data_IF_331121006885
#
_entry.id   IF_331121006885
#
_cell.length_a   1.000
_cell.length_b   1.000
_cell.length_c   1.000
_cell.angle_alpha   90.00
_cell.angle_beta   90.00
_cell.angle_gamma   90.00
#
_symmetry.space_group_name_H-M   'P 1'
#
loop_
_entity.id
_entity.type
_entity.pdbx_description
1 polymer ?
#
# COMPACT_ATOMS: atom_id res chain seq x y z
N UNK A 1 7.80 82.35 -13.32
CA UNK A 1 8.67 82.59 -12.79
C UNK A 1 8.92 81.21 -12.23
N UNK A 2 8.99 79.81 -13.28
CA UNK A 2 9.58 78.41 -12.46
C UNK A 2 10.11 77.47 -13.56
N UNK A 3 10.07 77.85 -15.04
CA UNK A 3 10.51 77.24 -16.39
C UNK A 3 12.34 77.27 -15.69
N UNK A 4 12.66 78.59 -15.63
CA UNK A 4 14.07 79.14 -16.03
C UNK A 4 15.02 77.86 -14.91
N UNK A 5 14.71 77.72 -13.75
CA UNK A 5 15.43 76.39 -12.73
C UNK A 5 15.10 75.24 -13.39
N UNK A 6 14.21 74.77 -13.85
CA UNK A 6 14.26 73.26 -14.55
C UNK A 6 15.20 73.04 -15.37
N UNK A 7 15.64 73.78 -16.14
CA UNK A 7 16.86 73.45 -17.16
C UNK A 7 17.94 73.98 -16.90
N UNK A 8 18.62 74.41 -15.52
CA UNK A 8 19.70 74.26 -14.82
C UNK A 8 20.65 73.04 -14.57
N UNK A 9 20.14 72.14 -14.73
CA UNK A 9 20.64 70.80 -13.88
C UNK A 9 21.49 70.10 -12.85
N UNK A 10 20.74 71.49 -12.03
CA UNK A 10 20.75 71.01 -10.58
C UNK A 10 19.77 70.29 -10.27
N UNK A 11 18.95 68.70 -9.84
CA UNK A 11 18.00 68.55 -9.14
C UNK A 11 18.05 69.42 -7.68
N UNK A 12 16.86 70.10 -7.32
CA UNK A 12 16.32 70.45 -5.84
C UNK A 12 16.01 69.29 -5.46
N UNK A 13 16.13 68.85 -3.94
CA UNK A 13 16.07 68.12 -3.14
C UNK A 13 13.85 68.16 -3.37
N UNK A 14 13.31 68.94 -3.45
CA UNK A 14 12.01 68.99 -3.81
C UNK A 14 12.05 68.46 -5.45
N UNK A 15 12.61 68.24 -6.08
CA UNK A 15 11.83 68.12 -7.24
C UNK A 15 12.31 66.12 -7.35
N UNK A 16 13.79 66.15 -6.42
CA UNK A 16 13.51 64.38 -6.48
C UNK A 16 12.17 63.68 -5.76
N UNK A 17 11.82 64.50 -4.39
CA UNK A 17 10.86 63.93 -3.59
C UNK A 17 9.54 64.20 -4.47
N UNK A 18 9.57 64.89 -5.48
CA UNK A 18 8.07 65.06 -6.38
C UNK A 18 8.27 63.86 -6.95
N UNK A 19 9.46 63.91 -7.69
CA UNK A 19 9.62 62.75 -8.54
C UNK A 19 9.25 61.43 -8.15
N UNK A 20 9.99 61.05 -7.01
CA UNK A 20 9.48 59.91 -5.77
C UNK A 20 7.90 59.43 -5.70
N UNK A 21 7.28 60.24 -5.67
CA UNK A 21 5.94 60.62 -5.20
C UNK A 21 5.24 60.43 -6.33
N UNK A 22 5.45 60.66 -7.38
CA UNK A 22 4.95 60.60 -8.85
C UNK A 22 5.35 59.07 -9.21
N UNK A 23 6.18 58.70 -9.53
CA UNK A 23 7.02 57.39 -9.52
C UNK A 23 6.24 56.43 -8.62
N UNK A 24 5.99 56.60 -7.58
CA UNK A 24 5.20 55.87 -6.15
C UNK A 24 3.48 55.55 -6.41
N UNK A 25 2.92 56.66 -7.34
CA UNK A 25 1.73 56.68 -7.57
C UNK A 25 1.59 56.28 -8.88
N UNK A 26 2.76 55.96 -9.94
CA UNK A 26 2.29 55.10 -11.16
C UNK A 26 2.30 54.20 -10.99
N UNK A 27 3.43 53.42 -10.22
CA UNK A 27 3.72 51.98 -9.64
C UNK A 27 2.64 51.56 -8.95
N UNK A 28 1.75 51.93 -8.56
CA UNK A 28 0.49 52.15 -7.24
C UNK A 28 -0.31 50.76 -7.80
N UNK A 29 -1.08 51.38 -9.12
CA UNK A 29 -2.26 50.30 -10.03
C UNK A 29 -1.29 48.77 -10.44
N UNK A 30 -0.16 48.42 -10.37
CA UNK A 30 0.58 47.73 -10.79
C UNK A 30 0.39 46.28 -9.92
N UNK A 31 0.68 47.37 -8.45
CA UNK A 31 1.57 46.34 -7.05
C UNK A 31 -0.45 45.44 -6.57
N UNK A 32 -1.67 46.25 -6.81
CA UNK A 32 -3.13 46.02 -6.55
C UNK A 32 -3.14 44.76 -7.53
N UNK A 33 -2.97 44.68 -8.76
CA UNK A 33 -3.27 43.98 -9.92
C UNK A 33 -2.47 42.47 -9.62
N UNK A 34 -0.96 42.63 -9.23
CA UNK A 34 -0.14 41.30 -8.64
C UNK A 34 -0.98 40.76 -7.59
N UNK A 35 -0.94 41.43 -6.68
CA UNK A 35 -1.74 40.54 -5.49
C UNK A 35 -3.35 39.79 -5.55
N UNK A 36 -3.52 40.59 -5.93
CA UNK A 36 -5.56 40.31 -7.04
C UNK A 36 -4.92 38.82 -7.56
N UNK A 37 -4.18 38.81 -8.74
CA UNK A 37 -4.11 37.22 -9.21
C UNK A 37 -2.93 36.35 -8.33
N UNK A 38 -2.39 36.65 -7.50
CA UNK A 38 -1.47 36.07 -7.00
C UNK A 38 -2.01 35.02 -5.61
N UNK A 39 -3.67 35.88 -4.90
CA UNK A 39 -3.95 35.21 -4.40
C UNK A 39 -5.55 34.89 -4.25
N UNK A 40 -5.90 35.06 -6.13
CA UNK A 40 -7.24 34.42 -6.13
C UNK A 40 -7.01 33.14 -6.32
N UNK A 41 -5.42 32.63 -7.64
CA UNK A 41 -5.29 31.59 -7.90
C UNK A 41 -4.87 30.67 -7.01
N UNK A 42 -4.21 31.25 -5.56
CA UNK A 42 -4.20 30.31 -4.66
C UNK A 42 -5.45 29.51 -4.05
N UNK A 43 -6.36 30.46 -3.77
CA UNK A 43 -7.97 30.08 -3.33
C UNK A 43 -8.38 28.83 -4.25
N UNK A 44 -8.46 29.32 -5.73
CA UNK A 44 -8.93 28.52 -6.45
C UNK A 44 -8.01 27.48 -6.49
N UNK A 45 -6.92 27.36 -6.43
CA UNK A 45 -6.48 26.07 -6.44
C UNK A 45 -6.30 25.17 -5.33
N UNK A 46 -6.67 26.10 -4.11
CA UNK A 46 -6.99 24.96 -2.78
C UNK A 46 -8.09 24.68 -2.52
N UNK A 47 -9.49 25.34 -3.18
CA UNK A 47 -11.21 24.76 -3.39
C UNK A 47 -10.71 23.72 -4.23
N UNK A 48 -10.28 23.62 -5.64
CA UNK A 48 -10.38 22.72 -6.57
C UNK A 48 -9.38 21.55 -5.85
N UNK A 49 -8.43 21.31 -5.23
CA UNK A 49 -7.59 20.40 -4.42
C UNK A 49 -8.66 19.70 -3.11
N UNK A 50 -9.53 20.47 -2.72
CA UNK A 50 -10.25 20.44 -1.68
C UNK A 50 -11.19 19.44 -2.13
N UNK A 51 -12.24 19.64 -3.30
CA UNK A 51 -13.14 19.20 -4.11
C UNK A 51 -12.64 18.30 -4.63
N UNK A 52 -11.63 17.91 -5.44
CA UNK A 52 -10.78 16.90 -5.55
C UNK A 52 -10.89 15.89 -4.31
N UNK A 53 -10.08 16.16 -3.77
CA UNK A 53 -10.02 15.30 -2.46
C UNK A 53 -11.31 14.76 -1.97
N UNK A 54 -12.41 15.43 -1.93
CA UNK A 54 -13.61 15.22 -1.50
C UNK A 54 -14.50 14.61 -2.12
N UNK A 55 -14.72 14.80 -3.82
CA UNK A 55 -14.81 13.99 -4.52
C UNK A 55 -14.73 12.14 -4.74
N UNK A 56 -13.15 12.36 -4.44
CA UNK A 56 -12.29 10.93 -4.59
C UNK A 56 -12.22 10.27 -3.48
N UNK A 57 -13.12 10.63 -1.95
CA UNK A 57 -13.21 10.52 -1.17
C UNK A 57 -14.09 9.91 -1.11
N UNK A 58 -15.58 10.92 -1.50
CA UNK A 58 -16.75 10.59 -1.76
C UNK A 58 -17.21 9.06 -2.82
N UNK A 59 -16.71 9.04 -3.93
CA UNK A 59 -16.02 7.60 -5.10
C UNK A 59 -15.64 6.61 -4.37
N UNK A 60 -14.95 6.82 -3.42
CA UNK A 60 -13.99 5.57 -2.94
C UNK A 60 -14.87 5.18 -1.17
N UNK A 61 -16.06 6.05 -0.99
CA UNK A 61 -17.08 5.44 -0.11
C UNK A 61 -18.39 4.65 -1.02
N UNK A 62 -18.56 5.33 -2.17
CA UNK A 62 -19.66 5.13 -3.21
C UNK A 62 -19.35 3.77 -3.41
N UNK A 63 -18.19 3.48 -3.97
CA UNK A 63 -17.02 2.33 -4.32
C UNK A 63 -17.24 1.10 -3.26
N UNK A 64 -17.48 1.32 -2.20
CA UNK A 64 -16.80 0.46 -0.79
C UNK A 64 -18.53 -0.04 -0.41
N UNK A 65 -19.12 1.02 -0.97
CA UNK A 65 -20.97 0.71 -0.19
C UNK A 65 -21.12 -0.05 -1.26
N UNK A 66 -20.88 0.26 -2.54
CA UNK A 66 -21.34 -0.99 -3.67
C UNK A 66 -20.67 -2.01 -4.19
N UNK A 67 -19.47 -2.51 -3.35
CA UNK A 67 -18.53 -3.93 -3.34
C UNK A 67 -19.51 -4.05 -1.82
N UNK A 68 -20.03 -3.40 -1.17
CA UNK A 68 -20.78 -4.47 0.24
C UNK A 68 -22.21 -5.17 -0.60
N UNK A 69 -22.45 -4.21 -1.47
CA UNK A 69 -23.78 -4.11 -1.54
C UNK A 69 -23.93 -5.46 -3.03
N UNK A 70 -23.06 -5.35 -3.84
CA UNK A 70 -22.85 -6.44 -4.97
C UNK A 70 -22.26 -7.74 -4.23
N UNK A 71 -21.90 -8.02 -3.08
CA UNK A 71 -21.79 -9.36 -2.34
C UNK A 71 -23.29 -9.28 -1.53
N UNK A 72 -24.15 -8.91 -1.45
CA UNK A 72 -25.19 -9.05 -0.12
C UNK A 72 -26.74 -9.33 -0.95
N UNK A 73 -26.07 -9.91 -2.34
CA UNK A 73 -27.48 -10.35 -3.22
C UNK A 73 -27.80 -11.47 -3.11
N UNK A 74 -26.89 -12.48 -2.80
CA UNK A 74 -26.81 -14.09 -2.38
C UNK A 74 -27.20 -14.04 -0.68
N UNK A 75 -28.44 -14.31 -0.61
CA UNK A 75 -29.19 -14.84 0.78
C UNK A 75 -29.08 -15.80 1.28
N UNK A 76 -27.80 -16.16 1.82
CA UNK A 76 -27.55 -17.74 2.52
C UNK A 76 -26.26 -16.84 3.36
N UNK A 77 -26.25 -16.80 4.92
CA UNK A 77 -25.50 -16.37 5.94
C UNK A 77 -23.78 -16.67 5.22
N UNK A 78 -23.52 -15.43 5.08
CA UNK A 78 -22.45 -15.35 4.71
C UNK A 78 -21.33 -15.25 6.60
N UNK A 79 -21.20 -16.55 7.04
CA UNK A 79 -20.34 -16.34 8.23
C UNK A 79 -19.25 -16.01 7.08
N UNK A 80 -18.39 -15.20 7.35
CA UNK A 80 -16.80 -14.48 7.17
C UNK A 80 -16.33 -16.02 7.02
N UNK A 81 -16.44 -16.90 6.19
CA UNK A 81 -15.81 -18.09 5.95
C UNK A 81 -14.34 -17.27 5.17
N UNK A 82 -12.89 -17.08 5.96
CA UNK A 82 -11.77 -16.48 5.21
C UNK A 82 -11.04 -17.84 4.30
N UNK A 83 -12.07 -18.50 3.67
CA UNK A 83 -11.90 -19.21 2.47
C UNK A 83 -11.63 -18.80 1.02
N UNK A 84 -10.66 -19.05 0.51
CA UNK A 84 -10.60 -18.84 -0.64
C UNK A 84 -11.67 -18.96 -1.84
N UNK A 85 -12.43 -18.56 -3.12
CA UNK A 85 -13.50 -19.14 -3.67
C UNK A 85 -13.05 -20.53 -4.65
N UNK A 86 -13.99 -21.00 -4.68
CA UNK A 86 -14.09 -22.55 -4.91
C UNK A 86 -13.81 -22.75 -6.56
N UNK A 87 -12.51 -23.46 -7.07
CA UNK A 87 -12.14 -23.48 -8.60
C UNK A 87 -12.89 -23.07 -9.65
N UNK A 88 -14.34 -23.81 -9.36
CA UNK A 88 -15.85 -23.40 -10.30
C UNK A 88 -16.21 -21.80 -10.06
N UNK A 89 -15.69 -21.13 -9.26
CA UNK A 89 -16.15 -19.65 -9.24
C UNK A 89 -15.14 -18.64 -10.44
N UNK A 90 -14.21 -19.26 -10.23
CA UNK A 90 -13.21 -18.63 -11.14
C UNK A 90 -13.77 -17.94 -12.43
N UNK A 91 -13.88 -18.35 -13.55
CA UNK A 91 -14.61 -17.92 -14.50
C UNK A 91 -15.01 -16.74 -14.16
N UNK A 92 -16.60 -16.65 -13.36
CA UNK A 92 -17.04 -15.97 -13.26
C UNK A 92 -16.30 -14.80 -12.65
N UNK A 93 -15.97 -14.84 -11.52
CA UNK A 93 -14.66 -13.97 -11.00
C UNK A 93 -13.64 -13.58 -11.99
N UNK A 94 -13.21 -14.03 -12.76
CA UNK A 94 -12.63 -13.21 -14.25
C UNK A 94 -13.52 -12.39 -14.80
N UNK A 95 -14.72 -12.82 -15.59
CA UNK A 95 -15.37 -11.89 -15.38
C UNK A 95 -15.79 -10.88 -15.12
N UNK A 96 -16.21 -10.37 -13.43
CA UNK A 96 -16.30 -9.59 -12.82
C UNK A 96 -15.19 -8.66 -13.00
N UNK A 97 -13.76 -8.78 -12.57
CA UNK A 97 -12.82 -7.85 -11.98
C UNK A 97 -12.45 -7.40 -13.43
N UNK A 98 -12.11 -8.36 -14.67
CA UNK A 98 -11.54 -7.89 -15.82
C UNK A 98 -12.05 -5.66 -16.51
N UNK A 99 -13.41 -6.13 -16.32
CA UNK A 99 -14.09 -4.93 -16.72
C UNK A 99 -13.92 -3.55 -15.47
N UNK A 100 -14.09 -4.18 -14.34
CA UNK A 100 -13.68 -3.20 -13.22
C UNK A 100 -12.24 -3.06 -13.33
N UNK A 101 -11.45 -3.52 -14.12
CA UNK A 101 -9.35 -2.99 -13.91
C UNK A 101 -9.90 -2.47 -14.92
N UNK A 102 -10.56 -2.99 -16.35
CA UNK A 102 -10.34 -1.50 -17.21
C UNK A 102 -11.05 -0.32 -17.12
N UNK A 103 -12.28 -0.06 -16.15
CA UNK A 103 -12.94 1.20 -16.45
C UNK A 103 -11.85 1.89 -15.45
N UNK A 104 -11.26 1.37 -14.45
CA UNK A 104 -10.58 2.05 -13.39
C UNK A 104 -8.97 2.24 -14.56
N UNK A 105 -8.34 2.19 -14.87
CA UNK A 105 -7.19 2.10 -15.83
C UNK A 105 -7.65 3.20 -16.71
N UNK A 106 -8.94 2.93 -17.46
CA UNK A 106 -9.04 4.37 -18.22
C UNK A 106 -9.36 5.73 -17.41
N UNK A 107 -10.19 5.84 -16.14
CA UNK A 107 -9.85 7.39 -15.42
C UNK A 107 -9.04 7.35 -15.03
N UNK A 108 -7.76 6.56 -14.53
CA UNK A 108 -6.03 6.65 -14.35
C UNK A 108 -5.42 7.49 -15.86
N UNK A 109 -5.93 7.22 -16.88
CA UNK A 109 -5.80 7.50 -18.12
C UNK A 109 -4.11 6.99 -18.54
N UNK A 110 -4.66 5.54 -17.92
CA UNK A 110 -3.27 4.64 -18.00
C UNK A 110 -3.84 3.75 -19.80
N UNK A 111 -2.89 4.40 -20.66
CA UNK A 111 -3.04 3.73 -22.05
C UNK A 111 -3.04 2.55 -21.94
N UNK A 112 -3.54 1.18 -22.37
CA UNK A 112 -3.59 -0.26 -22.25
C UNK A 112 -2.67 -0.86 -22.98
N UNK A 113 -1.50 -0.50 -23.08
CA UNK A 113 -0.17 -0.93 -23.83
C UNK A 113 0.84 -0.58 -22.62
N UNK A 114 0.18 -1.33 -21.16
CA UNK A 114 1.51 -1.90 -20.43
C UNK A 114 2.31 -2.65 -21.18
N UNK A 115 3.47 -2.44 -21.42
CA UNK A 115 4.73 -3.53 -21.96
C UNK A 115 4.07 -4.49 -21.24
N UNK A 116 4.12 -5.88 -21.75
CA UNK A 116 4.36 -7.17 -21.29
C UNK A 116 4.51 -7.10 -19.63
N UNK A 117 4.46 -7.33 -18.62
CA UNK A 117 4.98 -7.19 -17.56
C UNK A 117 6.58 -8.20 -17.71
N UNK A 118 7.58 -7.44 -17.90
CA UNK A 118 8.34 -8.47 -17.57
C UNK A 118 8.56 -9.22 -16.81
N UNK A 119 9.74 -10.24 -16.65
CA UNK A 119 9.72 -11.66 -15.57
C UNK A 119 9.43 -11.24 -13.81
N UNK A 120 8.10 -11.41 -14.25
CA UNK A 120 7.56 -11.10 -12.57
C UNK A 120 8.17 -12.50 -11.24
N UNK A 121 9.39 -13.13 -11.68
CA UNK A 121 9.53 -14.00 -10.84
C UNK A 121 10.82 -12.85 -9.68
N UNK A 122 10.13 -13.14 -8.29
CA UNK A 122 10.90 -12.64 -7.28
C UNK A 122 12.22 -12.73 -7.79
N UNK A 123 13.22 -12.01 -7.00
CA UNK A 123 14.95 -12.40 -7.12
C UNK A 123 15.08 -13.92 -6.22
N UNK A 124 16.02 -14.65 -6.49
CA UNK A 124 16.11 -15.89 -6.05
C UNK A 124 16.40 -15.81 -4.33
N UNK A 125 16.45 -14.77 -3.64
CA UNK A 125 16.80 -15.03 -2.32
C UNK A 125 15.57 -14.89 -1.46
N UNK A 126 14.50 -14.09 -2.30
CA UNK A 126 12.97 -13.93 -2.05
C UNK A 126 12.13 -15.46 -2.16
N UNK A 127 12.79 -16.25 -3.10
CA UNK A 127 12.13 -17.07 -3.88
C UNK A 127 12.12 -18.07 -2.54
N UNK A 128 13.59 -18.23 -1.83
CA UNK A 128 14.48 -18.89 -0.52
C UNK A 128 13.39 -18.69 -0.02
N UNK A 129 13.48 -17.28 0.53
CA UNK A 129 12.76 -17.02 1.74
C UNK A 129 10.85 -17.56 1.59
N UNK A 130 10.44 -17.57 0.28
CA UNK A 130 8.83 -17.91 0.24
C UNK A 130 8.98 -19.80 0.73
N UNK A 131 10.21 -20.25 0.11
CA UNK A 131 10.11 -21.70 0.44
C UNK A 131 10.54 -22.47 1.56
N UNK A 132 11.22 -21.69 2.38
CA UNK A 132 11.68 -21.85 3.75
C UNK A 132 10.38 -21.51 4.34
N UNK A 133 9.28 -20.38 4.09
CA UNK A 133 8.06 -20.10 4.52
C UNK A 133 7.25 -21.29 4.80
N UNK A 134 6.72 -21.80 3.42
CA UNK A 134 6.23 -22.78 2.79
C UNK A 134 5.92 -24.11 3.43
N UNK A 135 7.30 -24.58 3.56
CA UNK A 135 7.99 -25.69 4.32
C UNK A 135 7.62 -25.87 5.65
N UNK A 136 8.22 -24.77 6.78
CA UNK A 136 7.68 -24.72 7.67
C UNK A 136 6.24 -24.49 7.93
N UNK A 137 5.33 -23.83 7.36
CA UNK A 137 3.48 -23.78 7.41
C UNK A 137 3.14 -24.85 6.91
N UNK A 138 4.08 -25.82 6.29
CA UNK A 138 3.53 -27.46 5.66
C UNK A 138 3.69 -28.62 6.89
N UNK A 139 4.84 -28.64 7.83
CA UNK A 139 5.10 -29.08 9.03
C UNK A 139 4.50 -28.65 9.76
N UNK A 140 3.91 -27.52 10.36
CA UNK A 140 3.32 -27.17 11.44
C UNK A 140 1.66 -27.47 11.45
N UNK A 141 1.09 -27.79 10.07
CA UNK A 141 -0.39 -27.90 9.50
C UNK A 141 0.04 -29.44 9.50
N UNK A 142 0.92 -29.91 8.98
CA UNK A 142 1.16 -31.57 9.33
C UNK A 142 0.47 -32.17 10.23
N UNK A 143 1.63 -31.23 11.61
CA UNK A 143 1.83 -32.07 12.96
C UNK A 143 0.47 -31.35 13.59
N UNK A 144 -0.19 -30.50 13.46
CA UNK A 144 -1.42 -30.04 13.67
C UNK A 144 -2.40 -30.87 13.57
N UNK A 145 -2.81 -30.99 12.12
CA UNK A 145 -4.09 -32.06 11.86
C UNK A 145 -3.61 -33.20 12.61
N UNK A 146 -2.79 -33.82 12.66
CA UNK A 146 -2.14 -35.17 12.71
C UNK A 146 -2.98 -35.05 13.85
N UNK A 147 -2.58 -34.45 14.70
CA UNK A 147 -2.63 -33.94 16.60
C UNK A 147 -4.32 -34.03 16.68
N UNK A 148 -4.57 -33.27 16.32
CA UNK A 148 -5.96 -32.63 16.44
C UNK A 148 -7.08 -33.57 15.65
N UNK A 149 -6.61 -33.80 14.40
CA UNK A 149 -7.59 -34.97 14.09
C UNK A 149 -8.79 -34.41 13.09
N UNK A 150 -8.38 -33.14 13.01
CA UNK A 150 -9.24 -31.80 11.83
C UNK A 150 -9.70 -32.71 11.05
N UNK A 151 -11.25 -32.78 10.56
CA UNK A 151 -11.75 -33.07 9.54
C UNK A 151 -11.46 -31.86 8.80
N UNK A 152 -11.31 -33.29 7.20
CA UNK A 152 -11.30 -32.19 5.89
C UNK A 152 -11.76 -30.91 5.70
N UNK A 153 -13.06 -31.25 5.89
CA UNK A 153 -14.10 -30.30 6.15
C UNK A 153 -14.06 -28.93 7.12
N UNK A 154 -13.04 -28.85 8.26
CA UNK A 154 -12.76 -28.30 8.47
C UNK A 154 -11.07 -27.27 8.25
N UNK A 155 -10.78 -28.08 7.51
CA UNK A 155 -9.22 -27.33 7.22
C UNK A 155 -9.52 -26.41 6.53
N UNK A 156 -10.96 -26.22 5.91
CA UNK A 156 -11.01 -25.01 4.78
C UNK A 156 -11.07 -23.62 5.60
N UNK A 157 -11.17 -23.75 7.36
CA UNK A 157 -10.74 -22.69 8.02
C UNK A 157 -9.30 -22.26 8.33
N UNK A 158 -8.84 -21.38 7.09
CA UNK A 158 -7.10 -21.14 7.82
C UNK A 158 -7.23 -20.54 9.38
N UNK A 159 -6.23 -21.44 10.12
CA UNK A 159 -5.77 -20.91 11.07
C UNK A 159 -4.19 -20.74 10.79
N UNK A 160 -4.05 -19.42 11.81
CA UNK A 160 -2.62 -18.93 11.33
C UNK A 160 -1.54 -19.48 11.61
N UNK A 161 -0.38 -19.88 11.59
CA UNK A 161 0.71 -20.50 12.17
C UNK A 161 1.29 -20.55 13.65
N UNK A 162 1.07 -19.22 14.19
CA UNK A 162 1.65 -18.31 15.08
C UNK A 162 0.61 -19.78 16.37
N UNK A 163 -0.95 -19.30 16.41
CA UNK A 163 -1.86 -20.03 16.99
C UNK A 163 -1.55 -21.62 16.81
N UNK A 164 -1.37 -22.43 15.75
CA UNK A 164 -0.98 -23.97 15.64
C UNK A 164 0.03 -24.19 16.17
N UNK A 165 1.12 -23.43 16.41
CA UNK A 165 2.76 -23.32 17.26
C UNK A 165 2.25 -23.08 18.97
N UNK A 166 1.52 -22.64 19.16
CA UNK A 166 0.56 -22.41 20.54
C UNK A 166 0.09 -23.56 20.91
N UNK A 167 -0.77 -24.05 20.38
CA UNK A 167 -1.36 -25.43 20.71
C UNK A 167 -0.83 -26.65 20.57
N UNK A 168 0.45 -26.56 19.92
CA UNK A 168 1.19 -27.72 19.52
C UNK A 168 2.28 -27.89 20.89
N UNK A 169 2.53 -26.72 21.43
CA UNK A 169 3.55 -26.30 22.46
C UNK A 169 2.90 -26.63 24.29
N UNK A 170 1.48 -26.24 23.75
CA UNK A 170 0.48 -26.86 24.94
C UNK A 170 -0.06 -27.98 25.26
N UNK A 171 -0.04 -28.90 23.94
CA UNK A 171 -0.06 -30.09 23.51
C UNK A 171 1.00 -31.12 24.09
N UNK A 172 2.24 -30.68 24.36
CA UNK A 172 3.43 -30.98 24.39
C UNK A 172 4.37 -31.52 23.26
N UNK A 173 3.67 -31.67 21.81
CA UNK A 173 4.19 -32.27 20.71
C UNK A 173 5.22 -31.32 20.06
N UNK A 174 5.66 -29.53 20.95
CA UNK A 174 6.98 -28.94 20.42
C UNK A 174 7.04 -28.77 21.90
N UNK A 175 8.38 -28.46 22.60
CA UNK A 175 8.74 -27.66 23.34
C UNK A 175 9.11 -26.33 23.06
N UNK A 176 8.78 -25.76 24.16
CA UNK A 176 8.65 -23.83 23.93
C UNK A 176 9.64 -23.05 23.77
N UNK A 177 11.01 -23.68 23.79
CA UNK A 177 11.83 -23.05 22.86
C UNK A 177 11.95 -23.54 21.19
N UNK A 178 11.78 -24.83 21.07
CA UNK A 178 11.22 -25.10 19.76
C UNK A 178 10.21 -24.11 18.95
N UNK A 179 9.15 -23.74 19.64
CA UNK A 179 7.72 -22.68 19.26
C UNK A 179 8.61 -21.42 19.11
N UNK A 180 9.16 -21.00 19.88
CA UNK A 180 10.28 -19.84 19.78
C UNK A 180 11.08 -19.70 19.03
N UNK A 181 12.12 -20.39 18.31
CA UNK A 181 12.55 -20.70 17.06
C UNK A 181 11.80 -20.95 15.94
N UNK A 182 10.53 -21.77 16.07
CA UNK A 182 9.65 -21.46 14.48
C UNK A 182 8.98 -20.00 14.47
N UNK A 183 8.70 -19.62 15.54
CA UNK A 183 8.33 -18.53 15.35
C UNK A 183 9.47 -17.18 14.76
N UNK A 184 10.62 -17.31 14.96
CA UNK A 184 11.63 -16.27 14.82
C UNK A 184 12.09 -16.55 13.47
N UNK A 185 12.21 -17.99 13.21
CA UNK A 185 12.34 -18.15 11.39
C UNK A 185 10.67 -17.71 10.50
N UNK A 186 9.74 -18.38 10.98
CA UNK A 186 8.76 -17.38 10.13
C UNK A 186 8.71 -16.39 9.96
N UNK A 187 8.93 -15.46 11.12
CA UNK A 187 8.98 -13.99 11.00
C UNK A 187 10.53 -13.60 9.71
N UNK A 188 11.17 -13.87 9.93
CA UNK A 188 12.25 -13.52 9.35
C UNK A 188 12.05 -14.00 7.76
N UNK A 189 11.28 -15.78 7.46
CA UNK A 189 10.71 -15.41 6.24
C UNK A 189 9.90 -15.17 5.63
N UNK A 190 8.71 -14.42 6.35
CA UNK A 190 7.41 -13.66 6.02
C UNK A 190 7.29 -12.35 5.70
N UNK A 191 8.92 -11.88 6.41
CA UNK A 191 9.05 -10.03 6.28
C UNK A 191 9.18 -10.18 4.58
N UNK A 192 9.85 -11.15 3.97
CA UNK A 192 10.51 -11.06 2.51
C UNK A 192 9.23 -11.20 1.69
N UNK A 193 8.14 -12.40 1.74
CA UNK A 193 7.25 -12.51 1.46
C UNK A 193 5.80 -11.26 1.49
N UNK A 194 6.14 -10.11 2.61
CA UNK A 194 5.55 -9.07 2.69
C UNK A 194 6.27 -8.09 1.92
N UNK A 195 6.86 -7.67 1.41
CA UNK A 195 7.67 -6.79 -0.28
C UNK A 195 9.13 -6.13 0.88
N UNK A 196 9.45 -7.11 2.46
CA UNK A 196 10.83 -6.55 2.35
C UNK A 196 11.65 -7.23 1.85
N UNK A 197 13.19 -6.23 1.23
CA UNK A 197 13.79 -7.21 1.31
C UNK A 197 14.82 -7.78 2.00
N UNK A 198 15.11 -9.20 1.88
CA UNK A 198 15.86 -9.76 2.93
C UNK A 198 17.45 -9.28 2.99
N UNK A 199 18.69 -8.99 3.95
CA UNK A 199 19.64 -8.98 4.50
C UNK A 199 20.24 -10.10 3.89
N UNK A 200 21.72 -10.39 3.74
CA UNK A 200 22.64 -11.12 3.05
C UNK A 200 22.35 -11.88 4.44
N UNK A 201 22.33 -11.75 5.28
CA UNK A 201 22.47 -12.08 6.92
C UNK A 201 21.19 -12.77 7.04
N UNK A 202 20.30 -12.21 6.83
CA UNK A 202 18.53 -13.13 7.51
C UNK A 202 18.95 -14.22 6.49
N UNK A 203 19.52 -14.33 4.80
CA UNK A 203 19.09 -15.21 4.14
C UNK A 203 20.34 -16.49 4.50
N UNK A 204 21.46 -16.01 5.01
CA UNK A 204 22.50 -16.98 5.39
C UNK A 204 21.79 -17.66 6.76
N UNK A 205 21.49 -16.89 7.40
CA UNK A 205 21.16 -17.84 8.80
C UNK A 205 19.58 -18.69 8.50
N UNK A 206 18.77 -18.41 7.12
CA UNK A 206 17.71 -19.07 6.50
C UNK A 206 18.35 -20.31 5.76
N UNK A 207 18.91 -20.22 5.25
CA UNK A 207 19.97 -21.24 4.76
C UNK A 207 20.89 -22.18 5.70
N UNK A 208 21.25 -21.55 6.67
CA UNK A 208 21.58 -22.73 7.84
C UNK A 208 20.65 -23.20 8.98
N UNK A 209 19.61 -22.39 9.21
CA UNK A 209 18.19 -23.20 10.58
C UNK A 209 17.40 -23.88 9.58
N UNK A 210 17.22 -23.34 8.60
CA UNK A 210 15.74 -24.26 7.92
C UNK A 210 15.73 -25.38 7.40
N UNK A 211 17.05 -26.11 6.96
CA UNK A 211 17.15 -27.54 7.33
C UNK A 211 16.94 -28.39 7.70
N UNK A 212 17.54 -28.13 9.41
CA UNK A 212 17.76 -29.01 10.34
C UNK A 212 16.20 -28.29 11.14
N UNK A 213 15.67 -27.64 10.90
CA UNK A 213 14.59 -26.69 11.65
C UNK A 213 13.37 -27.94 10.75
N UNK A 214 13.43 -28.13 9.70
CA UNK A 214 12.48 -28.69 8.97
C UNK A 214 12.76 -30.57 9.07
N UNK A 215 14.01 -30.92 9.25
CA UNK A 215 14.45 -32.29 9.55
C UNK A 215 13.86 -32.63 10.95
N UNK A 216 13.70 -31.58 11.98
CA UNK A 216 13.37 -31.79 13.31
C UNK A 216 12.01 -32.13 13.58
N UNK A 217 11.21 -31.02 12.41
CA UNK A 217 9.34 -31.12 12.58
C UNK A 217 9.43 -32.67 12.23
N UNK A 218 9.66 -33.18 11.01
CA UNK A 218 9.44 -34.36 10.66
C UNK A 218 9.61 -35.90 11.47
N UNK A 219 10.92 -35.16 11.74
CA UNK A 219 10.71 -36.61 12.51
C UNK A 219 9.71 -36.73 13.72
N UNK A 220 8.87 -35.83 14.16
CA UNK A 220 7.84 -35.59 14.80
C UNK A 220 6.54 -36.28 14.36
N UNK A 221 6.02 -37.47 14.49
CA UNK A 221 4.79 -38.41 14.03
C UNK A 221 3.48 -37.51 14.19
#
# INVERSE_FOLDING_TARGET
>A
MRKDVILSGSPQAFDTALIAILAALLLMPFFSELSLLGVTIKQQLDETKKEIKQDVKEQIYSMRAEIQNAVNVSNRMNLYVNAPPPDSQLDTLEQQIKPILDDFRKELGIKAQAEPLGDLTPAPEIVYAFSSRYHIENEITRLYNSRFQIRETERERFMGVSKMVDELVRAEIISSPVGRSIREVYSISSASVHGREPSKEKIAFLQDIVPSLIETLRAIP
#
